data_IF_349756735458
#
_entry.id   IF_349756735458
#
_cell.length_a   1.000
_cell.length_b   1.000
_cell.length_c   1.000
_cell.angle_alpha   90.00
_cell.angle_beta   90.00
_cell.angle_gamma   90.00
#
_symmetry.space_group_name_H-M   'P 1'
#
loop_
_entity.id
_entity.type
_entity.pdbx_description
1 polymer ?
#
# COMPACT_ATOMS: atom_id res chain seq x y z
N UNK A 1 13.57 -11.92 5.47
CA UNK A 1 13.55 -12.08 4.23
C UNK A 1 12.38 -11.26 4.09
N UNK A 2 12.25 -9.82 4.29
CA UNK A 2 11.00 -8.77 4.15
C UNK A 2 10.64 -9.21 2.90
N UNK A 3 9.65 -10.11 2.64
CA UNK A 3 8.88 -9.36 1.60
C UNK A 3 8.47 -8.33 1.12
N UNK A 4 9.06 -7.47 -0.15
CA UNK A 4 8.37 -6.68 -0.45
C UNK A 4 7.22 -6.46 -1.02
N UNK A 5 6.23 -5.51 -1.69
CA UNK A 5 5.55 -6.10 -2.73
C UNK A 5 6.45 -6.29 -4.38
N UNK A 6 6.91 -7.80 -4.28
CA UNK A 6 7.08 -8.10 -5.35
C UNK A 6 6.65 -7.59 -6.85
N UNK A 7 6.67 -8.00 -7.75
CA UNK A 7 6.26 -8.54 -8.84
C UNK A 7 5.11 -9.66 -8.50
N UNK A 8 5.56 -10.65 -8.15
CA UNK A 8 4.70 -11.95 -7.95
C UNK A 8 3.12 -11.07 -7.18
N UNK A 9 2.79 -10.23 -5.99
CA UNK A 9 1.80 -9.75 -5.54
C UNK A 9 1.50 -8.95 -6.05
N UNK A 10 2.12 -8.16 -6.75
CA UNK A 10 1.10 -6.91 -7.86
C UNK A 10 0.39 -8.04 -8.77
N UNK A 11 0.97 -9.24 -9.34
CA UNK A 11 0.18 -9.91 -10.29
C UNK A 11 -1.01 -10.43 -9.69
N UNK A 12 -0.65 -11.05 -8.67
CA UNK A 12 -1.99 -11.22 -7.49
C UNK A 12 -3.19 -10.71 -7.87
N UNK A 13 -2.90 -9.39 -6.68
CA UNK A 13 -3.94 -7.97 -7.25
C UNK A 13 -4.10 -8.02 -8.34
N UNK A 14 -3.56 -7.85 -9.69
CA UNK A 14 -3.87 -7.81 -10.76
C UNK A 14 -5.23 -8.89 -11.60
N UNK A 15 -4.62 -10.09 -10.98
CA UNK A 15 -5.93 -10.97 -10.81
C UNK A 15 -7.35 -10.92 -10.37
N UNK A 16 -6.96 -10.76 -8.84
CA UNK A 16 -8.50 -10.48 -8.17
C UNK A 16 -9.03 -8.80 -8.88
N UNK A 17 -8.26 -7.59 -9.28
CA UNK A 17 -8.78 -6.49 -9.55
C UNK A 17 -9.83 -6.96 -11.20
N UNK A 18 -9.04 -7.76 -12.00
CA UNK A 18 -9.88 -8.71 -13.10
C UNK A 18 -11.13 -9.43 -13.06
N UNK A 19 -10.74 -10.09 -11.72
CA UNK A 19 -12.13 -10.63 -11.55
C UNK A 19 -13.38 -10.04 -10.81
N UNK A 20 -12.94 -8.96 -10.03
CA UNK A 20 -13.76 -8.28 -9.23
C UNK A 20 -14.79 -7.06 -10.31
N UNK A 21 -13.97 -6.41 -10.67
CA UNK A 21 -14.16 -5.39 -12.45
C UNK A 21 -14.26 -5.93 -13.69
N UNK A 22 -13.88 -6.78 -13.95
CA UNK A 22 -13.80 -7.94 -15.57
C UNK A 22 -12.55 -7.00 -16.09
N UNK A 23 -12.06 -7.91 -16.97
CA UNK A 23 -10.75 -7.91 -17.61
C UNK A 23 -11.33 -6.72 -19.12
N UNK A 24 -12.72 -6.68 -19.48
CA UNK A 24 -12.87 -5.57 -20.13
C UNK A 24 -12.81 -4.14 -20.13
N UNK A 25 -13.82 -3.93 -17.91
CA UNK A 25 -14.05 -3.09 -17.69
C UNK A 25 -12.47 -2.02 -17.18
N UNK A 26 -11.93 -2.72 -17.06
CA UNK A 26 -11.11 -2.25 -16.11
C UNK A 26 -9.83 -1.45 -17.46
N UNK A 27 -9.72 -1.55 -18.61
CA UNK A 27 -8.61 -0.71 -19.47
C UNK A 27 -9.92 0.06 -19.87
N UNK A 28 -11.14 0.05 -19.57
CA UNK A 28 -12.17 1.12 -19.60
C UNK A 28 -11.91 2.31 -19.25
N UNK A 29 -12.05 1.82 -17.69
CA UNK A 29 -11.91 2.71 -16.98
C UNK A 29 -10.19 3.40 -16.41
N UNK A 30 -9.42 2.60 -16.76
CA UNK A 30 -8.16 3.46 -16.98
C UNK A 30 -7.87 4.73 -18.06
N UNK A 31 -8.74 4.06 -18.88
CA UNK A 31 -8.85 4.84 -20.41
C UNK A 31 -9.54 6.47 -19.58
N UNK A 32 -10.85 6.13 -18.46
CA UNK A 32 -11.89 7.37 -18.38
C UNK A 32 -10.73 8.41 -17.60
N UNK A 33 -10.02 7.75 -16.35
CA UNK A 33 -9.24 8.30 -15.77
C UNK A 33 -8.00 9.15 -16.36
N UNK A 34 -7.63 8.62 -17.04
CA UNK A 34 -6.61 9.20 -18.38
C UNK A 34 -6.49 10.15 -18.66
N UNK A 35 -7.84 10.12 -19.33
CA UNK A 35 -8.79 11.30 -19.96
C UNK A 35 -9.00 12.50 -18.95
N UNK A 36 -9.46 12.06 -17.85
CA UNK A 36 -9.62 13.45 -16.70
C UNK A 36 -8.46 13.57 -16.52
N UNK A 37 -7.38 12.81 -16.25
CA UNK A 37 -5.82 13.24 -15.82
C UNK A 37 -5.58 14.37 -17.22
N UNK A 38 -5.06 13.88 -17.89
CA UNK A 38 -5.01 14.76 -19.31
C UNK A 38 -5.97 16.34 -19.03
N UNK A 39 -7.01 16.00 -19.23
CA UNK A 39 -7.47 17.44 -19.01
C UNK A 39 -7.22 18.03 -17.94
N UNK A 40 -7.30 17.49 -16.61
CA UNK A 40 -6.67 18.38 -15.55
C UNK A 40 -5.29 18.65 -15.35
N UNK A 41 -4.17 18.48 -16.50
CA UNK A 41 -3.19 18.30 -16.70
C UNK A 41 -2.64 19.16 -18.06
N UNK A 42 -3.85 19.14 -18.79
CA UNK A 42 -4.11 20.54 -19.51
C UNK A 42 -4.79 21.87 -19.16
N UNK A 43 -5.70 21.63 -18.35
CA UNK A 43 -6.00 23.18 -17.67
C UNK A 43 -4.66 23.75 -17.01
N UNK A 44 -4.11 22.41 -16.10
CA UNK A 44 -2.99 23.04 -15.41
C UNK A 44 -1.73 23.40 -15.72
N UNK A 45 -1.73 23.28 -16.89
CA UNK A 45 -0.29 24.42 -18.38
C UNK A 45 -0.99 25.17 -18.57
N UNK A 46 -2.60 25.28 -18.59
CA UNK A 46 -2.86 26.69 -19.01
C UNK A 46 -2.57 27.68 -17.41
N UNK A 47 -2.95 27.12 -16.66
CA UNK A 47 -2.51 27.58 -15.19
C UNK A 47 -1.56 28.87 -14.76
N UNK A 48 -0.75 27.44 -15.60
CA UNK A 48 0.59 27.65 -15.70
C UNK A 48 1.14 29.35 -16.03
N UNK A 49 0.71 28.34 -17.49
CA UNK A 49 1.38 29.99 -18.61
C UNK A 49 0.25 31.33 -17.85
N UNK A 50 -0.90 31.07 -17.40
CA UNK A 50 -1.43 32.48 -16.83
C UNK A 50 -0.91 33.02 -15.42
N UNK A 51 -0.19 32.54 -14.69
CA UNK A 51 0.67 32.35 -13.67
C UNK A 51 1.95 33.29 -13.76
N UNK A 52 2.59 32.58 -14.99
CA UNK A 52 3.83 33.08 -15.20
C UNK A 52 3.56 34.44 -15.97
N UNK A 53 2.22 34.71 -16.31
CA UNK A 53 2.18 35.93 -17.79
C UNK A 53 1.83 37.14 -15.88
N UNK A 54 0.94 36.61 -14.99
CA UNK A 54 1.12 37.26 -13.36
C UNK A 54 2.49 37.72 -12.83
N UNK A 55 3.23 36.55 -13.19
CA UNK A 55 4.32 36.18 -12.28
C UNK A 55 5.62 37.57 -12.56
N UNK A 56 5.02 39.15 -12.71
CA UNK A 56 6.21 40.04 -12.77
C UNK A 56 5.36 40.78 -11.54
N UNK A 57 4.85 39.93 -10.79
CA UNK A 57 4.57 40.90 -9.07
C UNK A 57 4.54 40.14 -8.28
N UNK A 58 6.02 39.78 -7.64
CA UNK A 58 5.83 39.95 -5.80
C UNK A 58 5.06 38.45 -5.55
N UNK A 59 4.10 37.84 -5.91
CA UNK A 59 3.03 37.38 -4.94
C UNK A 59 3.23 35.58 -4.94
N UNK A 60 3.65 35.84 -6.26
CA UNK A 60 4.22 33.86 -6.42
C UNK A 60 5.65 33.52 -5.64
N UNK A 61 6.43 34.17 -5.66
CA UNK A 61 7.97 34.14 -5.12
C UNK A 61 7.44 33.73 -3.27
N UNK A 62 6.11 34.09 -2.88
CA UNK A 62 6.13 33.70 -1.21
C UNK A 62 5.39 32.54 -1.35
N UNK A 63 4.49 32.29 -2.17
CA UNK A 63 3.93 31.21 -2.58
C UNK A 63 4.60 29.63 -2.64
N UNK A 64 6.03 30.25 -3.92
CA UNK A 64 6.89 29.16 -3.86
C UNK A 64 7.44 28.59 -2.32
N UNK A 65 7.77 29.90 -1.84
CA UNK A 65 8.90 29.68 -0.54
C UNK A 65 7.78 29.03 0.46
N UNK A 66 6.49 29.10 0.60
CA UNK A 66 5.54 28.65 1.36
C UNK A 66 5.69 27.22 0.97
N UNK A 67 5.45 26.30 -0.34
CA UNK A 67 5.54 25.20 -0.78
C UNK A 67 6.52 24.57 -0.28
N UNK A 68 7.50 25.54 -0.82
CA UNK A 68 8.93 24.83 -0.44
C UNK A 68 9.45 24.47 1.15
N UNK A 69 8.52 25.24 2.40
CA UNK A 69 8.79 25.35 3.51
C UNK A 69 7.99 23.90 3.94
N UNK A 70 6.65 23.69 3.15
CA UNK A 70 5.86 22.33 3.44
C UNK A 70 6.23 21.30 2.87
N UNK A 71 7.01 21.16 1.56
CA UNK A 71 7.87 20.02 1.39
C UNK A 71 8.90 19.87 2.08
N UNK A 72 9.56 21.11 2.67
CA UNK A 72 10.86 20.65 3.91
C UNK A 72 10.50 20.01 5.31
N UNK A 73 9.00 20.19 4.97
CA UNK A 73 8.09 19.70 6.65
C UNK A 73 7.95 17.88 6.59
N UNK A 74 8.40 17.83 5.35
CA UNK A 74 8.12 16.02 5.26
C UNK A 74 6.96 15.28 5.76
N UNK A 75 5.74 16.03 5.55
CA UNK A 75 4.37 15.12 6.25
C UNK A 75 4.58 13.70 5.45
N UNK A 76 4.75 13.45 4.40
CA UNK A 76 4.90 12.44 3.11
C UNK A 76 5.73 11.51 4.08
N UNK A 77 6.79 11.70 4.56
CA UNK A 77 7.92 11.34 5.37
C UNK A 77 7.07 10.52 6.73
N UNK A 78 6.46 10.99 7.12
CA UNK A 78 5.69 10.90 7.92
C UNK A 78 4.69 9.48 8.05
N UNK A 79 3.46 9.77 6.85
CA UNK A 79 2.85 8.76 6.12
C UNK A 79 3.37 7.92 5.26
N UNK A 80 4.41 8.06 5.17
CA UNK A 80 5.28 6.75 4.81
C UNK A 80 6.08 6.04 6.07
N UNK A 81 6.28 6.21 7.13
CA UNK A 81 6.45 5.82 8.12
C UNK A 81 5.31 5.25 9.27
N UNK A 82 4.02 5.37 9.29
CA UNK A 82 3.95 4.71 9.23
C UNK A 82 2.64 3.88 8.48
N UNK A 83 2.58 3.40 6.96
CA UNK A 83 2.77 3.08 6.12
C UNK A 83 3.72 2.06 6.10
N UNK A 84 4.57 1.76 6.70
CA UNK A 84 5.88 1.04 7.00
C UNK A 84 5.58 0.12 8.42
N UNK A 85 5.01 0.67 8.80
CA UNK A 85 5.03 0.12 10.15
C UNK A 85 3.67 -0.94 10.19
N UNK A 86 2.59 -0.64 10.31
CA UNK A 86 1.55 -0.91 8.94
C UNK A 86 1.81 -2.32 8.56
N UNK A 87 2.56 -1.89 7.45
CA UNK A 87 3.13 -3.19 6.93
C UNK A 87 4.02 -4.19 7.20
N UNK A 88 4.59 -4.17 8.07
CA UNK A 88 5.51 -4.17 9.19
C UNK A 88 4.41 -5.36 10.01
N UNK A 89 3.56 -4.81 10.60
CA UNK A 89 2.82 -5.06 11.68
C UNK A 89 1.70 -6.33 11.00
N UNK A 90 1.49 -5.97 10.16
CA UNK A 90 1.12 -7.02 8.91
C UNK A 90 1.65 -8.28 8.55
N UNK A 91 2.96 -7.77 8.32
CA UNK A 91 3.45 -9.18 8.29
C UNK A 91 3.99 -10.00 9.54
N UNK A 92 4.88 -9.40 10.14
CA UNK A 92 4.95 -9.90 11.76
C UNK A 92 3.88 -10.55 12.35
N UNK A 93 2.60 -10.48 12.49
CA UNK A 93 1.43 -10.81 13.16
C UNK A 93 0.88 -12.31 12.83
N UNK A 94 1.31 -12.40 11.32
CA UNK A 94 1.06 -13.57 10.48
C UNK A 94 2.21 -14.57 11.09
N UNK A 95 3.12 -14.34 11.26
CA UNK A 95 3.86 -15.57 11.92
C UNK A 95 4.42 -15.27 13.22
N UNK A 96 3.97 -14.98 14.16
CA UNK A 96 3.98 -15.17 15.93
C UNK A 96 2.81 -15.73 15.79
N UNK A 97 1.19 -15.88 15.08
CA UNK A 97 0.42 -17.01 15.50
C UNK A 97 0.13 -18.22 14.56
N UNK A 98 0.88 -17.97 13.85
CA UNK A 98 1.90 -19.32 13.14
C UNK A 98 2.59 -19.72 13.96
N UNK A 99 3.76 -19.30 14.92
CA UNK A 99 4.11 -20.30 15.60
C UNK A 99 3.65 -20.77 17.14
N UNK A 100 2.57 -20.12 17.63
CA UNK A 100 2.04 -20.49 18.65
C UNK A 100 1.13 -21.68 18.05
N UNK A 101 0.48 -21.43 16.80
CA UNK A 101 -0.17 -22.40 16.40
C UNK A 101 0.43 -24.08 15.80
N UNK A 102 1.71 -23.43 16.00
CA UNK A 102 3.01 -25.06 15.59
C UNK A 102 3.43 -25.47 16.50
N UNK A 103 3.67 -24.88 17.69
CA UNK A 103 3.88 -25.37 18.99
C UNK A 103 2.82 -26.04 20.23
N UNK A 104 1.98 -25.55 19.80
CA UNK A 104 0.49 -25.86 20.45
C UNK A 104 -0.04 -27.35 19.65
N UNK A 105 0.78 -28.05 18.09
CA UNK A 105 -0.03 -28.89 17.49
C UNK A 105 0.93 -30.53 18.14
N UNK A 106 1.52 -30.00 19.26
CA UNK A 106 2.27 -31.07 19.75
C UNK A 106 1.05 -32.43 20.21
N UNK A 107 1.16 -33.41 19.61
CA UNK A 107 0.07 -34.20 20.27
C UNK A 107 0.67 -34.97 21.42
N UNK A 108 -0.14 -35.01 22.43
CA UNK A 108 -0.30 -35.49 24.25
C UNK A 108 0.44 -36.91 23.92
N UNK A 109 1.77 -36.96 24.43
CA UNK A 109 2.19 -38.45 25.13
C UNK A 109 0.90 -39.43 25.64
N UNK A 110 0.41 -40.43 25.28
CA UNK A 110 -0.62 -41.01 26.17
C UNK A 110 0.23 -41.81 27.16
N UNK A 111 0.27 -41.59 28.68
CA UNK A 111 0.56 -42.04 29.61
C UNK A 111 -0.50 -42.85 30.33
N UNK A 112 -0.32 -43.99 30.45
CA UNK A 112 -0.57 -45.27 31.21
C UNK A 112 -2.18 -45.66 31.47
N UNK A 113 -2.58 -46.47 31.37
CA UNK A 113 -3.08 -47.92 32.76
C UNK A 113 -4.39 -48.73 32.78
N UNK A 114 -4.68 -49.25 32.87
CA UNK A 114 -4.22 -50.38 33.74
C UNK A 114 -4.47 -52.17 33.20
N UNK A 115 -3.61 -52.77 33.70
CA UNK A 115 -3.56 -54.26 33.80
C UNK A 115 -4.66 -55.14 33.28
N UNK A 116 -3.81 -56.26 32.68
CA UNK A 116 -5.21 -58.01 33.01
C UNK A 116 -3.61 -58.82 32.88
N UNK A 117 -3.62 -59.43 33.75
CA UNK A 117 -3.37 -60.68 34.27
C UNK A 117 -3.86 -61.97 34.12
N UNK A 118 -3.50 -63.10 33.45
CA UNK A 118 -3.73 -64.29 33.83
C UNK A 118 -3.43 -65.57 32.17
N UNK A 119 -3.06 -66.57 32.99
CA UNK A 119 -2.32 -67.76 32.35
C UNK A 119 -0.73 -68.27 31.81
#
# INVERSE_FOLDING_TARGET
MSPGIGMPELLVVLVLALVVVGPQQLPVMMRKVGQMMAQMRAMAKDFQNSFEEIGRETELAELRKEIEALKKSNPVEEIRGEVDKVAYEARFGDDEVRQQKIAAAQPEKPASLPERGDG
#
